data_IF_103099422265
#
_entry.id   IF_103099422265
#
_cell.length_a   1.000
_cell.length_b   1.000
_cell.length_c   1.000
_cell.angle_alpha   90.00
_cell.angle_beta   90.00
_cell.angle_gamma   90.00
#
_symmetry.space_group_name_H-M   'P 1'
#
loop_
_entity.id
_entity.type
_entity.pdbx_description
1 polymer ?
#
# COMPACT_ATOMS: atom_id res chain seq x y z
N UNK A 1 -60.01 26.65 46.58
CA UNK A 1 -59.50 26.23 45.73
C UNK A 1 -59.50 25.09 44.65
N UNK A 2 -58.06 25.05 44.29
CA UNK A 2 -57.96 23.77 42.95
C UNK A 2 -58.49 23.95 41.61
N UNK A 3 -58.72 23.97 40.66
CA UNK A 3 -57.50 22.84 40.15
C UNK A 3 -57.12 23.71 38.72
N UNK A 4 -55.96 24.15 38.74
CA UNK A 4 -55.11 24.26 37.09
C UNK A 4 -54.80 22.60 36.85
N UNK A 5 -55.05 21.91 35.63
CA UNK A 5 -54.87 20.66 35.21
C UNK A 5 -53.91 21.31 33.62
N UNK A 6 -52.53 21.78 33.81
CA UNK A 6 -51.57 21.79 32.78
C UNK A 6 -51.54 20.06 32.65
N UNK A 7 -52.12 19.91 31.12
CA UNK A 7 -51.94 18.65 30.63
C UNK A 7 -50.30 18.50 29.88
N UNK A 8 -49.45 18.20 30.52
CA UNK A 8 -47.89 18.36 29.96
C UNK A 8 -47.78 17.05 29.21
N UNK A 9 -47.78 17.47 27.87
CA UNK A 9 -47.77 16.38 26.67
C UNK A 9 -45.98 16.14 26.96
N UNK A 10 -45.43 15.23 27.38
CA UNK A 10 -44.23 14.31 27.76
C UNK A 10 -44.24 14.41 26.25
N UNK A 11 -43.66 15.30 25.23
CA UNK A 11 -43.06 14.29 23.89
C UNK A 11 -41.61 13.98 24.54
N UNK A 12 -41.67 12.40 24.65
CA UNK A 12 -40.57 11.94 24.14
C UNK A 12 -39.63 12.12 23.17
N UNK A 13 -39.08 13.50 22.67
CA UNK A 13 -38.16 13.72 21.55
C UNK A 13 -37.09 12.12 22.30
N UNK A 14 -37.29 11.01 21.44
CA UNK A 14 -36.04 9.93 21.29
C UNK A 14 -35.26 11.17 20.72
N UNK A 15 -34.24 11.73 21.21
CA UNK A 15 -32.72 11.76 20.95
C UNK A 15 -32.29 10.33 21.23
N UNK A 16 -32.21 9.91 20.36
CA UNK A 16 -31.01 8.43 20.11
C UNK A 16 -30.20 8.88 20.83
N UNK A 17 -29.89 8.29 22.09
CA UNK A 17 -28.82 8.33 22.93
C UNK A 17 -27.94 7.76 22.19
N UNK A 18 -26.57 8.85 22.01
CA UNK A 18 -25.68 8.38 21.29
C UNK A 18 -24.87 7.72 21.17
N UNK A 19 -25.32 6.16 20.90
CA UNK A 19 -24.52 5.32 21.78
C UNK A 19 -22.61 5.41 21.52
N UNK A 20 -22.18 4.45 22.33
CA UNK A 20 -21.19 3.89 21.84
C UNK A 20 -20.47 3.22 20.65
N UNK A 21 -19.34 3.94 19.49
CA UNK A 21 -19.42 2.81 18.79
C UNK A 21 -19.94 1.06 18.54
N UNK A 22 -20.86 1.08 17.60
CA UNK A 22 -21.33 -0.67 17.09
C UNK A 22 -20.26 -1.24 16.53
N UNK A 23 -19.97 -2.03 17.10
CA UNK A 23 -18.69 -3.48 17.19
C UNK A 23 -19.26 -4.64 16.26
N UNK A 24 -18.64 -4.87 15.39
CA UNK A 24 -19.27 -6.67 14.63
C UNK A 24 -17.97 -7.24 14.55
N UNK A 25 -18.10 -8.44 14.89
CA UNK A 25 -16.98 -9.74 14.73
C UNK A 25 -16.30 -9.62 16.11
N UNK A 26 -14.83 -10.07 15.47
CA UNK A 26 -14.07 -10.34 17.29
C UNK A 26 -12.53 -9.64 16.89
N UNK A 27 -12.26 -9.17 18.27
CA UNK A 27 -10.78 -8.76 18.40
C UNK A 27 -9.89 -9.95 17.69
N UNK A 28 -8.73 -9.50 16.42
CA UNK A 28 -7.95 -10.49 15.72
C UNK A 28 -6.36 -10.35 15.89
N UNK A 29 -5.66 -11.32 15.64
CA UNK A 29 -4.26 -10.93 15.82
C UNK A 29 -3.89 -11.69 14.73
N UNK A 30 -2.47 -11.06 14.21
CA UNK A 30 -1.75 -11.92 12.70
C UNK A 30 -0.38 -11.03 13.16
N UNK A 31 0.05 -12.95 12.82
CA UNK A 31 1.81 -12.06 12.82
C UNK A 31 2.36 -11.86 11.52
N UNK A 32 3.07 -11.07 11.30
CA UNK A 32 3.98 -10.78 10.33
C UNK A 32 5.58 -10.90 10.41
N UNK A 33 6.00 -12.32 9.46
CA UNK A 33 7.17 -12.44 9.95
C UNK A 33 7.99 -12.11 8.57
N UNK A 34 9.65 -11.44 9.29
CA UNK A 34 10.39 -11.07 8.59
C UNK A 34 11.95 -11.87 8.71
N UNK A 35 11.77 -13.06 9.34
CA UNK A 35 12.78 -14.13 10.02
C UNK A 35 13.32 -14.79 8.56
N UNK A 36 14.48 -14.69 8.40
CA UNK A 36 15.45 -14.63 7.45
C UNK A 36 15.49 -14.58 6.46
N UNK A 37 14.80 -13.33 6.00
CA UNK A 37 14.75 -12.37 5.33
C UNK A 37 15.66 -12.13 4.67
N UNK A 38 16.31 -11.91 3.16
CA UNK A 38 17.78 -11.16 2.51
C UNK A 38 17.19 -9.99 2.47
N UNK A 39 17.98 -8.94 3.07
CA UNK A 39 18.14 -7.49 3.30
C UNK A 39 19.41 -6.86 2.16
N UNK A 40 19.02 -5.94 1.61
CA UNK A 40 20.12 -5.33 0.62
C UNK A 40 20.66 -4.41 1.80
N UNK A 41 21.83 -4.26 1.80
CA UNK A 41 22.70 -3.81 2.79
C UNK A 41 23.57 -2.42 2.61
N UNK A 42 23.73 -2.34 1.09
CA UNK A 42 24.18 -2.03 0.27
C UNK A 42 24.20 0.12 0.79
N UNK A 43 25.00 0.29 0.75
CA UNK A 43 25.17 1.90 1.39
C UNK A 43 24.67 2.70 0.18
N UNK A 44 24.92 2.34 -0.91
CA UNK A 44 24.29 3.26 -1.81
C UNK A 44 22.72 3.24 -1.96
N UNK A 45 22.30 2.66 -1.32
CA UNK A 45 20.61 2.55 -1.46
C UNK A 45 20.10 3.40 -0.94
N UNK A 46 19.27 4.42 -1.78
CA UNK A 46 18.58 4.99 -1.29
C UNK A 46 17.22 5.05 0.16
N UNK A 47 17.18 6.04 0.40
CA UNK A 47 16.20 6.20 1.61
C UNK A 47 14.68 6.14 1.21
N UNK A 48 14.07 5.20 1.81
CA UNK A 48 12.93 4.90 0.58
C UNK A 48 12.82 3.90 0.15
N UNK A 49 13.74 3.07 -0.21
CA UNK A 49 13.84 1.78 -0.97
C UNK A 49 13.20 0.68 -0.40
N UNK A 50 12.31 -0.09 -0.90
CA UNK A 50 11.87 -1.61 0.05
C UNK A 50 12.99 -2.39 0.40
N UNK A 51 13.18 -2.88 1.24
CA UNK A 51 13.99 -3.76 1.59
C UNK A 51 13.36 -5.29 1.68
N UNK A 52 11.98 -5.43 2.49
CA UNK A 52 11.01 -6.33 2.07
C UNK A 52 9.72 -6.29 2.44
N UNK A 53 8.67 -7.28 1.92
CA UNK A 53 7.30 -6.75 2.03
C UNK A 53 6.79 -8.16 2.92
N UNK A 54 5.81 -8.13 3.22
CA UNK A 54 5.11 -9.14 3.36
C UNK A 54 3.12 -8.67 4.13
N UNK A 55 2.74 -9.83 2.99
CA UNK A 55 1.01 -9.57 3.06
C UNK A 55 0.72 -10.37 3.80
N UNK A 56 -0.86 -10.56 5.34
CA UNK A 56 -1.21 -11.45 5.64
C UNK A 56 -2.79 -11.20 5.26
N UNK A 57 -3.31 -12.34 5.24
CA UNK A 57 -5.06 -12.04 4.96
C UNK A 57 -5.03 -13.11 6.23
N UNK A 58 -6.27 -13.68 5.57
CA UNK A 58 -7.25 -14.54 7.12
C UNK A 58 -8.44 -14.36 8.06
N UNK A 59 -7.29 -14.06 9.14
CA UNK A 59 -8.21 -13.12 10.24
C UNK A 59 -7.70 -11.82 10.11
N UNK A 60 -7.14 -11.20 9.54
CA UNK A 60 -7.68 -9.66 8.44
C UNK A 60 -8.70 -9.94 8.37
N UNK A 61 -9.40 -10.88 7.30
CA UNK A 61 -10.88 -10.17 6.34
C UNK A 61 -11.74 -10.41 7.81
N UNK A 62 -11.76 -11.37 8.29
CA UNK A 62 -12.91 -11.32 9.12
C UNK A 62 -12.63 -11.00 10.81
N UNK A 63 -11.93 -9.39 10.88
CA UNK A 63 -10.88 -8.83 12.01
C UNK A 63 -12.42 -8.30 12.04
N UNK A 64 -12.61 -7.76 13.52
CA UNK A 64 -13.56 -6.56 14.02
C UNK A 64 -13.76 -5.85 13.33
N UNK A 65 -15.04 -4.88 13.02
CA UNK A 65 -15.20 -3.71 12.30
C UNK A 65 -15.81 -2.86 13.55
N UNK A 66 -16.31 -1.29 13.07
CA UNK A 66 -17.03 -0.82 13.55
C UNK A 66 -17.80 0.15 12.90
N UNK A 67 -18.80 0.96 13.86
CA UNK A 67 -19.68 1.60 13.18
C UNK A 67 -20.64 2.71 13.91
N UNK A 68 -21.42 3.37 13.44
CA UNK A 68 -21.61 4.39 14.07
C UNK A 68 -21.29 4.96 15.44
N UNK A 69 -20.01 5.32 15.60
CA UNK A 69 -19.11 6.13 16.79
C UNK A 69 -20.36 7.25 17.17
N UNK A 70 -19.78 7.77 18.20
CA UNK A 70 -20.28 8.91 18.70
C UNK A 70 -19.56 10.14 18.38
N UNK A 71 -19.14 11.39 18.53
CA UNK A 71 -18.58 12.88 18.22
C UNK A 71 -17.20 12.62 19.42
N UNK A 72 -17.40 11.96 20.41
CA UNK A 72 -16.12 12.15 21.07
C UNK A 72 -15.19 10.76 20.96
N UNK A 73 -15.68 9.65 20.24
CA UNK A 73 -15.04 8.39 19.85
C UNK A 73 -13.57 8.40 18.59
N UNK A 74 -13.30 7.62 19.28
CA UNK A 74 -11.60 7.68 18.04
C UNK A 74 -11.52 6.54 17.65
N UNK A 75 -10.68 6.61 16.38
CA UNK A 75 -10.03 5.55 15.88
C UNK A 75 -8.34 5.87 15.97
N UNK A 76 -7.57 4.88 15.95
CA UNK A 76 -6.30 5.02 16.80
C UNK A 76 -5.21 3.45 15.98
N UNK A 77 -4.26 4.27 15.37
CA UNK A 77 -3.15 3.41 15.06
C UNK A 77 -2.16 3.40 15.94
N UNK A 78 -2.15 2.45 16.99
CA UNK A 78 -1.06 2.89 17.79
C UNK A 78 0.22 1.63 17.87
N UNK A 79 1.72 1.87 17.93
CA UNK A 79 2.71 0.62 17.55
C UNK A 79 3.11 0.43 19.45
N UNK A 80 3.14 -0.56 19.94
CA UNK A 80 3.82 -1.12 20.82
C UNK A 80 5.46 -2.04 20.74
N UNK A 81 6.58 -1.18 21.21
CA UNK A 81 6.50 0.13 21.82
C UNK A 81 6.62 0.91 20.84
N UNK A 82 6.57 2.08 21.12
CA UNK A 82 6.12 3.50 20.52
C UNK A 82 7.16 3.62 19.79
N UNK A 83 7.28 4.14 18.61
CA UNK A 83 7.93 4.07 18.11
C UNK A 83 8.46 5.35 17.03
N UNK A 84 9.45 6.03 16.46
CA UNK A 84 9.02 7.51 16.11
C UNK A 84 9.26 7.15 14.05
N UNK A 85 8.56 8.09 13.87
CA UNK A 85 8.40 8.82 12.46
C UNK A 85 10.11 8.90 12.04
N UNK A 86 10.14 7.95 10.92
CA UNK A 86 11.99 8.40 10.06
C UNK A 86 11.45 9.76 9.15
N UNK A 87 12.16 10.88 9.99
CA UNK A 87 12.08 12.24 9.05
C UNK A 87 12.69 12.30 8.16
N UNK A 88 11.50 12.42 7.08
CA UNK A 88 12.06 13.03 5.57
C UNK A 88 11.84 11.89 4.69
N UNK A 89 12.06 10.58 5.44
CA UNK A 89 11.49 9.45 4.20
C UNK A 89 10.17 9.20 3.92
N UNK A 90 9.48 8.59 3.28
CA UNK A 90 8.65 8.31 2.67
C UNK A 90 8.67 7.04 2.02
N UNK A 91 8.16 6.11 2.14
CA UNK A 91 7.74 4.71 1.92
C UNK A 91 6.87 4.20 0.53
N UNK A 92 6.27 2.83 0.38
CA UNK A 92 5.35 2.97 -0.56
C UNK A 92 4.23 3.49 -0.81
N UNK A 93 3.85 4.40 -2.24
CA UNK A 93 2.47 5.24 -2.07
C UNK A 93 2.56 7.00 -1.66
N UNK A 94 4.15 7.01 -1.04
CA UNK A 94 4.69 8.52 -0.37
C UNK A 94 4.07 8.10 1.27
N UNK A 95 3.64 7.18 1.54
CA UNK A 95 3.20 6.47 3.38
C UNK A 95 4.31 6.88 3.95
N UNK A 96 3.88 7.32 5.65
CA UNK A 96 4.93 7.12 6.34
C UNK A 96 5.78 6.38 7.21
N UNK A 97 6.76 6.55 6.88
CA UNK A 97 7.94 5.14 7.58
C UNK A 97 8.36 5.67 9.07
N UNK A 98 8.09 4.60 9.78
CA UNK A 98 8.55 4.17 11.53
C UNK A 98 9.76 3.66 11.91
N UNK A 99 10.42 4.48 12.28
CA UNK A 99 11.91 3.66 13.26
C UNK A 99 11.19 2.51 13.22
N UNK A 100 12.07 1.24 13.18
CA UNK A 100 11.75 0.17 13.73
C UNK A 100 13.06 -0.03 15.07
N UNK A 101 14.09 0.59 15.39
CA UNK A 101 15.03 0.84 15.87
C UNK A 101 15.91 -0.09 15.63
N UNK A 102 15.98 -1.04 14.22
CA UNK A 102 17.61 -1.78 14.54
C UNK A 102 17.75 -0.46 13.12
N UNK A 103 18.81 0.25 13.17
CA UNK A 103 19.47 1.53 13.11
C UNK A 103 19.68 1.11 11.07
N UNK A 104 19.04 1.89 10.53
CA UNK A 104 19.06 1.63 8.77
C UNK A 104 17.57 1.22 8.45
N UNK A 105 16.56 0.37 9.00
CA UNK A 105 15.70 -0.51 8.53
C UNK A 105 14.35 0.24 9.55
N UNK A 106 13.59 0.83 8.77
CA UNK A 106 12.12 1.11 9.02
C UNK A 106 10.94 0.30 8.62
N UNK A 107 9.75 0.51 9.50
CA UNK A 107 8.40 -0.20 8.44
C UNK A 107 7.70 0.95 8.23
N UNK A 108 6.24 0.53 7.11
CA UNK A 108 5.51 0.97 6.50
C UNK A 108 4.32 -0.07 6.69
N UNK A 109 2.90 0.13 7.27
CA UNK A 109 1.77 -0.96 7.31
C UNK A 109 1.15 -0.32 6.63
N UNK A 110 0.05 -0.77 6.48
CA UNK A 110 -1.19 -0.85 5.41
C UNK A 110 -2.33 -0.49 6.71
N UNK A 111 -3.19 -0.20 5.90
CA UNK A 111 -4.39 0.72 6.91
C UNK A 111 -5.56 -0.59 7.37
N UNK A 112 -6.20 -0.55 7.88
CA UNK A 112 -6.94 -1.71 8.24
C UNK A 112 -8.30 -1.40 7.92
N UNK A 113 -8.99 -0.33 7.55
CA UNK A 113 -10.20 0.21 7.44
C UNK A 113 -10.42 0.75 6.05
N UNK A 114 -9.13 0.84 5.22
CA UNK A 114 -9.43 1.70 3.90
C UNK A 114 -8.66 1.05 3.00
N UNK A 115 -8.42 0.62 1.89
CA UNK A 115 -7.92 -0.28 1.03
C UNK A 115 -8.50 -1.20 0.45
N UNK A 116 -7.82 -1.97 -0.77
CA UNK A 116 -8.69 -2.79 -1.29
C UNK A 116 -7.04 -4.05 -1.84
N UNK A 117 -8.06 -5.13 -2.29
CA UNK A 117 -6.78 -6.42 -2.44
C UNK A 117 -6.03 -6.14 -3.53
N UNK A 118 -4.82 -5.90 -3.42
CA UNK A 118 -3.74 -5.39 -4.52
C UNK A 118 -4.07 -3.63 -4.88
N UNK A 119 -4.38 -3.11 -3.58
CA UNK A 119 -4.65 -1.76 -3.52
C UNK A 119 -4.44 -1.44 -1.67
N UNK A 120 -3.49 -1.49 -1.45
CA UNK A 120 -2.91 -1.00 0.62
C UNK A 120 -3.19 0.07 0.41
N UNK A 121 -3.45 1.06 1.22
CA UNK A 121 -3.10 2.12 1.70
C UNK A 121 -2.33 2.17 2.66
N UNK A 122 -1.52 2.81 2.46
CA UNK A 122 -0.48 3.33 3.92
C UNK A 122 -1.18 3.85 5.34
N UNK A 123 -1.03 3.39 6.41
CA UNK A 123 -1.53 3.91 7.54
C UNK A 123 -0.80 4.96 8.01
N UNK A 124 -1.26 5.81 8.74
CA UNK A 124 -0.94 6.99 9.27
C UNK A 124 -1.10 6.42 11.32
N UNK A 125 0.04 6.29 11.80
CA UNK A 125 -0.14 5.95 13.15
C UNK A 125 -0.36 7.23 14.03
N UNK A 126 -1.12 7.37 14.65
CA UNK A 126 -2.01 8.35 15.75
C UNK A 126 -3.41 8.43 16.24
N UNK A 127 -4.07 9.37 16.36
CA UNK A 127 -5.37 9.27 16.77
C UNK A 127 -6.23 10.51 15.99
N UNK A 128 -7.48 9.61 15.32
CA UNK A 128 -8.47 10.56 15.05
C UNK A 128 -9.86 10.37 15.10
N UNK A 129 -10.69 11.28 15.28
CA UNK A 129 -12.03 11.07 15.63
C UNK A 129 -12.67 9.58 14.77
N UNK A 130 -13.27 8.84 14.96
CA UNK A 130 -14.15 8.17 14.44
C UNK A 130 -15.09 8.53 14.46
N UNK A 131 -15.84 9.39 14.67
CA UNK A 131 -17.20 10.13 13.97
C UNK A 131 -17.35 10.01 12.76
N UNK A 132 -18.42 9.74 12.52
CA UNK A 132 -18.55 9.53 10.71
C UNK A 132 -17.59 8.82 9.99
N UNK A 133 -16.86 8.03 10.51
CA UNK A 133 -15.75 6.98 9.96
C UNK A 133 -16.77 5.28 9.99
N UNK A 134 -16.57 5.08 8.57
CA UNK A 134 -17.02 3.71 8.36
C UNK A 134 -16.11 2.81 8.16
N UNK A 135 -16.31 1.78 8.80
CA UNK A 135 -15.07 0.66 8.52
C UNK A 135 -15.58 -0.77 7.60
N UNK A 136 -15.11 -0.46 6.20
CA UNK A 136 -15.74 -1.71 5.21
C UNK A 136 -14.79 -2.58 5.79
N UNK A 137 -13.88 -3.09 6.44
CA UNK A 137 -12.65 -3.77 6.71
C UNK A 137 -11.69 -4.01 5.60
N UNK A 138 -10.94 -4.85 5.80
CA UNK A 138 -9.89 -5.02 4.70
C UNK A 138 -9.63 -6.35 4.68
N UNK A 139 -9.24 -7.28 3.40
CA UNK A 139 -9.00 -8.71 3.44
C UNK A 139 -7.74 -9.18 3.61
N UNK A 140 -6.94 -7.92 3.71
CA UNK A 140 -5.42 -8.48 3.88
C UNK A 140 -5.12 -7.15 4.69
N UNK A 141 -3.54 -7.06 5.40
CA UNK A 141 -2.63 -6.27 5.85
C UNK A 141 -1.70 -6.20 5.03
N UNK A 142 -0.58 -5.66 4.70
CA UNK A 142 0.55 -5.03 4.24
C UNK A 142 1.52 -4.78 5.02
N UNK A 143 2.99 -5.12 5.63
CA UNK A 143 3.67 -4.94 5.71
C UNK A 143 5.06 -4.53 5.17
N UNK A 144 6.04 -3.40 4.84
CA UNK A 144 6.80 -3.44 4.33
C UNK A 144 7.89 -2.84 4.85
N UNK A 145 9.55 -3.30 5.01
CA UNK A 145 10.44 -2.64 5.41
C UNK A 145 10.86 -1.23 4.49
N UNK A 146 11.37 -0.60 5.09
CA UNK A 146 12.29 0.39 3.87
C UNK A 146 13.29 1.09 4.91
N UNK A 147 14.17 1.17 3.58
CA UNK A 147 15.57 1.74 4.13
C UNK A 147 14.90 2.90 4.71
N UNK A 148 15.78 3.43 5.82
CA UNK A 148 15.99 4.98 6.77
C UNK A 148 17.24 5.18 6.00
N UNK A 149 17.61 6.85 6.52
CA UNK A 149 18.90 7.73 6.02
C UNK A 149 19.78 6.92 6.29
N UNK A 150 19.92 6.48 7.86
CA UNK A 150 20.97 5.54 8.32
C UNK A 150 21.49 4.64 7.32
N UNK A 151 22.55 4.16 7.52
CA UNK A 151 23.30 3.14 7.00
C UNK A 151 22.79 1.71 8.16
N UNK A 152 22.46 0.87 7.10
CA UNK A 152 21.78 -0.68 7.90
C UNK A 152 22.95 -1.52 8.61
N UNK A 153 22.26 -1.27 9.99
CA UNK A 153 23.50 -2.04 10.81
C UNK A 153 23.43 -3.24 10.62
N UNK A 154 24.30 -3.90 10.21
CA UNK A 154 24.77 -5.76 9.51
C UNK A 154 25.01 -6.29 10.84
N UNK A 155 25.66 -5.48 11.98
CA UNK A 155 25.97 -6.29 12.81
C UNK A 155 24.51 -6.99 13.86
N UNK A 156 23.34 -6.26 13.68
CA UNK A 156 22.10 -6.92 14.24
C UNK A 156 21.73 -8.06 14.01
N UNK A 157 22.01 -9.61 14.95
CA UNK A 157 21.50 -10.93 14.33
C UNK A 157 20.40 -11.17 15.27
N UNK A 158 19.93 -10.11 16.13
CA UNK A 158 18.72 -10.57 17.09
C UNK A 158 17.34 -10.61 16.32
N UNK A 159 16.32 -10.78 17.30
CA UNK A 159 14.96 -10.72 16.99
C UNK A 159 14.21 -8.99 17.53
N UNK A 160 13.35 -8.46 16.47
CA UNK A 160 12.85 -7.41 17.57
C UNK A 160 11.04 -7.78 17.01
N UNK A 161 10.20 -7.52 17.88
CA UNK A 161 9.03 -7.43 17.65
C UNK A 161 8.27 -6.34 17.94
N UNK A 162 7.24 -5.90 17.21
CA UNK A 162 6.37 -4.47 17.44
C UNK A 162 5.21 -4.73 17.01
N UNK A 163 4.11 -4.60 18.02
CA UNK A 163 2.88 -4.76 17.51
C UNK A 163 2.64 -3.54 17.59
N UNK A 164 1.72 -3.43 16.02
CA UNK A 164 0.69 -2.47 15.64
C UNK A 164 -0.57 -2.96 16.17
N UNK A 165 -1.73 -2.04 16.53
CA UNK A 165 -2.59 -1.93 17.35
C UNK A 165 -3.88 -1.24 16.13
N UNK A 166 -4.83 -1.63 15.53
CA UNK A 166 -6.31 -0.91 15.19
C UNK A 166 -6.98 -0.75 16.18
N UNK A 167 -7.73 0.17 16.38
CA UNK A 167 -8.50 0.42 17.42
C UNK A 167 -9.86 1.48 17.56
N UNK A 168 -10.73 1.31 17.68
CA UNK A 168 -12.04 2.53 17.86
C UNK A 168 -12.64 1.95 18.95
N UNK A 169 -13.10 3.43 19.01
CA UNK A 169 -14.15 3.45 20.70
C UNK A 169 -13.70 4.74 21.51
N UNK A 170 -14.54 4.67 22.37
CA UNK A 170 -14.30 5.77 23.55
C UNK A 170 -12.33 6.12 23.88
N UNK A 171 -11.93 7.21 24.14
CA UNK A 171 -10.75 7.64 24.39
C UNK A 171 -10.50 6.18 25.32
N UNK A 172 -10.99 6.14 26.72
CA UNK A 172 -10.52 5.33 27.55
C UNK A 172 -10.54 3.84 27.14
N UNK A 173 -11.26 3.33 26.08
CA UNK A 173 -11.10 2.06 25.93
C UNK A 173 -10.01 2.04 24.93
N UNK A 174 -9.51 2.71 24.44
CA UNK A 174 -8.58 3.10 22.95
C UNK A 174 -7.33 3.12 23.86
N UNK A 175 -7.06 4.30 24.49
CA UNK A 175 -5.97 4.13 25.52
C UNK A 175 -5.70 2.89 26.68
N UNK A 176 -6.62 2.14 26.81
CA UNK A 176 -6.26 1.08 27.88
C UNK A 176 -6.16 -0.26 26.85
N UNK A 177 -5.87 -0.11 25.45
CA UNK A 177 -5.82 -1.19 24.44
C UNK A 177 -6.76 -2.36 25.17
N UNK A 178 -8.42 -1.67 25.61
CA UNK A 178 -9.55 -2.80 25.50
C UNK A 178 -9.69 -3.56 24.50
N UNK A 179 -10.14 -5.10 24.75
CA UNK A 179 -10.52 -5.92 24.07
C UNK A 179 -11.79 -5.76 23.12
N UNK A 180 -12.47 -4.59 24.02
CA UNK A 180 -13.78 -4.17 23.11
C UNK A 180 -13.40 -3.15 22.18
N UNK A 181 -12.59 -2.38 22.18
CA UNK A 181 -12.24 -1.40 21.12
C UNK A 181 -10.86 -1.80 19.96
N UNK A 182 -10.49 -2.89 20.42
CA UNK A 182 -9.24 -3.10 19.38
C UNK A 182 -10.02 -4.05 18.79
N UNK A 183 -9.39 -3.69 17.46
CA UNK A 183 -10.31 -4.29 15.85
C UNK A 183 -8.85 -5.39 15.62
N UNK A 184 -8.05 -5.26 15.19
CA UNK A 184 -6.87 -5.64 14.85
C UNK A 184 -5.88 -5.45 15.66
N UNK A 185 -4.74 -6.48 15.89
CA UNK A 185 -3.35 -6.42 15.59
C UNK A 185 -2.63 -6.72 15.18
N UNK A 186 -1.35 -6.15 14.89
CA UNK A 186 -0.32 -6.78 13.57
C UNK A 186 1.18 -6.61 14.58
N UNK A 187 1.42 -8.02 14.54
CA UNK A 187 2.82 -8.56 15.35
C UNK A 187 3.45 -8.64 14.62
N UNK A 188 4.63 -7.81 14.08
CA UNK A 188 5.71 -7.23 13.29
C UNK A 188 6.83 -8.40 14.48
N UNK A 189 7.20 -9.43 13.69
CA UNK A 189 8.96 -10.30 14.03
C UNK A 189 9.25 -10.23 12.97
N UNK A 190 10.52 -9.05 13.23
CA UNK A 190 11.64 -8.32 12.51
C UNK A 190 13.11 -9.23 13.01
N UNK A 191 13.84 -9.80 11.81
CA UNK A 191 14.94 -10.39 12.21
C UNK A 191 15.02 -12.21 12.79
N UNK A 192 15.88 -13.03 12.96
CA UNK A 192 17.33 -12.31 12.24
C UNK A 192 17.18 -12.32 10.75
N UNK A 193 17.64 -11.24 10.29
CA UNK A 193 17.80 -11.03 8.70
C UNK A 193 19.08 -11.50 8.20
N UNK A 194 19.26 -12.23 7.26
CA UNK A 194 20.43 -12.45 5.87
C UNK A 194 20.56 -10.99 5.69
N UNK A 195 21.81 -10.43 5.80
CA UNK A 195 22.03 -9.37 5.29
C UNK A 195 23.19 -9.64 3.48
N UNK A 196 23.12 -8.34 2.84
CA UNK A 196 23.73 -8.96 1.52
C UNK A 196 24.09 -7.48 0.64
N UNK A 197 25.22 -7.39 0.87
CA UNK A 197 26.00 -6.21 0.45
C UNK A 197 25.95 -5.93 -1.47
N UNK A 198 25.44 -6.56 -2.34
CA UNK A 198 24.99 -6.80 -3.65
C UNK A 198 23.91 -8.02 -3.91
N UNK A 199 23.01 -7.63 -4.68
CA UNK A 199 22.00 -7.92 -5.19
C UNK A 199 21.74 -7.51 -6.81
N UNK A 200 21.07 -8.41 -7.41
CA UNK A 200 20.79 -8.25 -8.86
C UNK A 200 20.27 -6.50 -9.07
N UNK A 201 20.45 -5.99 -9.94
CA UNK A 201 20.24 -4.66 -10.32
C UNK A 201 19.01 -4.92 -11.74
N UNK A 202 18.35 -3.53 -11.58
CA UNK A 202 17.17 -3.57 -13.00
C UNK A 202 17.32 -2.76 -13.56
N UNK A 203 17.94 -2.27 -14.82
CA UNK A 203 17.89 -1.27 -15.30
C UNK A 203 17.43 -1.19 -16.69
N UNK A 204 16.25 -0.21 -17.00
CA UNK A 204 15.68 0.35 -18.19
C UNK A 204 17.09 0.29 -19.50
N UNK A 205 16.63 -0.25 -20.65
CA UNK A 205 17.24 0.04 -21.53
C UNK A 205 16.74 0.73 -22.19
N UNK A 206 17.82 2.09 -22.54
CA UNK A 206 17.60 3.28 -22.94
C UNK A 206 16.92 4.80 -22.36
N UNK A 207 17.18 4.42 -20.77
CA UNK A 207 16.45 4.97 -19.37
C UNK A 207 14.73 4.81 -19.28
N UNK A 208 15.25 5.54 -18.21
CA UNK A 208 13.74 5.21 -16.93
C UNK A 208 12.38 5.80 -17.74
N UNK A 209 12.45 6.53 -19.02
CA UNK A 209 11.29 7.50 -19.63
C UNK A 209 10.71 6.54 -20.78
N UNK A 210 9.64 6.44 -20.71
CA UNK A 210 9.23 5.51 -22.08
C UNK A 210 8.23 6.54 -22.72
N UNK A 211 8.32 7.22 -23.77
CA UNK A 211 8.05 7.87 -24.70
C UNK A 211 7.14 7.62 -25.36
N UNK A 212 5.37 7.30 -25.63
CA UNK A 212 4.72 6.79 -26.55
C UNK A 212 4.23 7.88 -27.82
N UNK A 213 4.34 7.93 -28.85
CA UNK A 213 4.06 8.65 -29.94
C UNK A 213 2.28 9.30 -29.57
N UNK A 214 2.55 10.19 -30.13
CA UNK A 214 0.78 11.21 -29.81
C UNK A 214 -0.20 9.97 -30.62
N UNK A 215 -1.54 9.92 -30.09
CA UNK A 215 -2.62 9.73 -30.52
C UNK A 215 -3.83 10.59 -30.50
N UNK A 216 -4.60 10.61 -31.48
CA UNK A 216 -5.93 11.72 -31.72
C UNK A 216 -6.78 11.21 -31.28
N UNK A 217 -7.76 11.82 -30.52
CA UNK A 217 -8.53 11.34 -29.59
C UNK A 217 -9.45 10.50 -29.96
N UNK A 218 -10.02 10.81 -31.41
CA UNK A 218 -10.45 10.31 -32.36
C UNK A 218 -10.69 8.35 -32.69
N UNK A 219 -8.68 8.74 -33.11
CA UNK A 219 -8.32 7.24 -32.96
C UNK A 219 -8.58 6.57 -31.93
N UNK A 220 -8.48 7.07 -30.64
CA UNK A 220 -8.16 6.45 -29.40
C UNK A 220 -9.96 5.74 -28.80
N UNK A 221 -10.71 6.92 -29.07
CA UNK A 221 -12.39 6.62 -29.49
C UNK A 221 -12.22 5.47 -29.99
N UNK A 222 -12.22 5.32 -31.21
CA UNK A 222 -11.94 3.67 -32.45
C UNK A 222 -11.88 2.44 -32.02
N UNK A 223 -11.06 2.70 -30.95
CA UNK A 223 -10.60 1.61 -30.08
C UNK A 223 -11.27 1.09 -29.07
N UNK A 224 -11.40 -0.39 -29.36
CA UNK A 224 -12.19 -0.87 -27.99
C UNK A 224 -11.73 -0.42 -26.62
N UNK A 225 -11.90 -0.64 -25.60
CA UNK A 225 -11.29 -0.17 -24.16
C UNK A 225 -10.20 -1.66 -23.54
N UNK A 226 -8.89 -1.01 -23.64
CA UNK A 226 -7.84 -2.10 -23.77
C UNK A 226 -7.12 -3.04 -24.27
N UNK A 227 -7.93 -2.42 -25.50
CA UNK A 227 -7.58 -3.21 -27.19
C UNK A 227 -6.16 -2.38 -27.30
N UNK A 228 -5.88 -2.59 -28.14
CA UNK A 228 -4.48 -2.47 -28.56
C UNK A 228 -4.35 -0.64 -29.75
N UNK A 229 -3.67 -0.37 -29.59
CA UNK A 229 -4.07 1.27 -29.75
C UNK A 229 -3.34 1.63 -31.19
N UNK A 230 -2.36 0.54 -31.34
CA UNK A 230 -1.54 0.29 -32.67
C UNK A 230 -0.11 1.80 -32.38
N UNK A 231 -0.25 2.38 -31.53
CA UNK A 231 0.78 3.26 -30.99
C UNK A 231 1.56 3.13 -29.17
N UNK A 232 1.01 1.65 -29.11
CA UNK A 232 1.65 0.91 -28.06
C UNK A 232 3.43 1.43 -28.41
N UNK A 233 4.32 0.91 -27.10
CA UNK A 233 5.94 1.37 -27.17
C UNK A 233 5.73 -0.11 -26.29
N UNK A 234 7.14 -0.96 -26.91
CA UNK A 234 7.96 -1.81 -26.64
C UNK A 234 9.02 -1.39 -25.41
N UNK A 235 9.48 -2.13 -24.15
CA UNK A 235 10.20 -1.50 -23.48
C UNK A 235 10.56 -2.66 -22.60
N UNK A 236 12.40 -2.86 -22.59
CA UNK A 236 12.79 -3.51 -22.14
C UNK A 236 13.31 -3.70 -20.63
N UNK A 237 13.53 -4.39 -19.67
CA UNK A 237 14.20 -4.10 -18.60
C UNK A 237 15.43 -4.73 -18.21
N UNK A 238 16.47 -4.51 -18.50
CA UNK A 238 17.68 -5.62 -18.13
C UNK A 238 18.05 -5.74 -16.43
N UNK A 239 18.30 -7.09 -16.22
CA UNK A 239 18.18 -7.45 -14.80
C UNK A 239 20.21 -8.14 -14.99
N UNK A 240 21.10 -7.41 -13.92
CA UNK A 240 22.29 -7.76 -13.91
C UNK A 240 22.69 -8.29 -12.47
N UNK A 241 23.45 -9.36 -12.50
CA UNK A 241 23.34 -10.37 -11.41
C UNK A 241 24.96 -10.32 -10.68
N UNK A 242 25.00 -10.02 -9.39
CA UNK A 242 26.69 -10.55 -9.22
C UNK A 242 26.36 -12.22 -9.00
N UNK A 243 27.83 -12.85 -9.06
CA UNK A 243 27.88 -14.21 -9.42
C UNK A 243 27.02 -15.37 -8.01
N UNK A 244 27.28 -14.12 -6.45
CA UNK A 244 26.74 -14.70 -5.78
C UNK A 244 25.20 -15.02 -5.79
N UNK A 245 24.41 -14.47 -6.62
CA UNK A 245 22.78 -13.97 -6.66
C UNK A 245 22.84 -15.57 -7.95
N UNK A 246 23.51 -15.70 -8.43
CA UNK A 246 23.22 -16.37 -10.16
C UNK A 246 22.48 -18.03 -9.72
N UNK A 247 21.73 -18.56 -9.67
CA UNK A 247 20.90 -19.93 -9.34
C UNK A 247 20.48 -19.46 -8.41
N UNK A 248 19.52 -18.74 -7.70
CA UNK A 248 18.99 -17.91 -6.33
C UNK A 248 17.52 -17.75 -6.70
N UNK A 249 16.18 -17.64 -6.11
CA UNK A 249 14.96 -17.34 -6.38
C UNK A 249 14.92 -15.94 -6.15
N UNK A 250 14.34 -15.22 -7.30
CA UNK A 250 13.62 -13.99 -6.52
C UNK A 250 12.29 -13.68 -6.95
N UNK A 251 11.50 -12.74 -6.68
CA UNK A 251 10.16 -12.12 -6.78
C UNK A 251 10.27 -10.27 -7.42
N UNK A 252 9.85 -10.44 -8.17
CA UNK A 252 9.21 -9.28 -8.26
C UNK A 252 8.03 -8.76 -8.57
N UNK A 253 7.63 -6.88 -8.20
CA UNK A 253 6.48 -6.75 -8.18
C UNK A 253 6.23 -5.47 -8.75
N UNK A 254 5.60 -4.58 -8.94
CA UNK A 254 4.88 -3.23 -9.60
C UNK A 254 4.52 -2.45 -7.94
N UNK A 255 4.94 -1.52 -8.34
CA UNK A 255 4.95 -0.20 -7.20
C UNK A 255 4.37 0.54 -7.82
N UNK A 256 2.67 1.25 -8.04
CA UNK A 256 2.06 2.58 -8.72
C UNK A 256 2.66 3.52 -8.02
N UNK A 257 3.51 4.80 -8.77
CA UNK A 257 3.86 6.20 -7.99
C UNK A 257 2.47 6.59 -8.43
N UNK A 258 1.97 6.79 -9.24
CA UNK A 258 0.62 7.42 -10.06
C UNK A 258 -0.31 6.31 -9.62
N UNK A 259 -1.95 6.87 -9.40
CA UNK A 259 -2.63 5.59 -8.77
C UNK A 259 -2.93 4.80 -10.26
N UNK A 260 -3.67 3.92 -9.82
CA UNK A 260 -3.34 2.63 -10.43
C UNK A 260 -5.44 2.60 -10.41
N UNK A 261 -5.96 1.98 -11.55
CA UNK A 261 -7.02 1.50 -11.71
C UNK A 261 -7.68 0.53 -10.90
N UNK A 262 -9.27 1.37 -10.16
CA UNK A 262 -10.16 0.18 -9.37
C UNK A 262 -10.36 -1.15 -9.80
N UNK A 263 -10.59 -1.39 -10.94
CA UNK A 263 -11.07 -2.17 -11.83
C UNK A 263 -9.98 -2.83 -12.46
N UNK A 264 -9.12 -2.79 -12.99
CA UNK A 264 -8.39 -3.15 -14.63
C UNK A 264 -6.96 -3.19 -13.63
N UNK A 265 -6.68 -4.52 -13.95
CA UNK A 265 -4.95 -4.56 -13.79
C UNK A 265 -4.20 -4.13 -15.04
N UNK A 266 -3.09 -3.19 -14.31
CA UNK A 266 -1.95 -2.84 -14.84
C UNK A 266 -2.11 -1.47 -15.77
N UNK A 267 -3.24 -1.05 -15.53
CA UNK A 267 -4.46 0.25 -15.81
C UNK A 267 -3.58 1.38 -14.67
N UNK A 268 -3.17 2.44 -15.05
CA UNK A 268 -2.26 3.86 -14.44
C UNK A 268 -3.07 4.85 -14.68
N UNK A 269 -3.82 5.60 -14.09
CA UNK A 269 -4.76 6.89 -14.42
C UNK A 269 -3.26 8.08 -14.74
N UNK A 270 -4.12 8.87 -15.11
CA UNK A 270 -3.31 10.40 -15.45
C UNK A 270 -3.08 11.23 -14.77
N UNK A 271 -1.58 11.26 -14.11
CA UNK A 271 -0.86 12.39 -12.68
C UNK A 271 -0.97 13.59 -13.29
N UNK A 272 -1.59 14.23 -14.23
CA UNK A 272 -1.80 15.47 -14.93
C UNK A 272 -3.09 16.57 -14.56
N UNK A 273 -3.68 16.95 -13.97
CA UNK A 273 -4.84 16.86 -13.33
C UNK A 273 -5.89 17.71 -14.87
N UNK A 274 -6.72 17.93 -15.16
CA UNK A 274 -7.43 18.39 -15.87
C UNK A 274 -6.86 19.93 -16.05
N UNK A 275 -7.08 20.61 -15.43
CA UNK A 275 -6.59 21.85 -14.91
C UNK A 275 -5.74 22.51 -15.31
N UNK A 276 -4.46 21.60 -15.05
CA UNK A 276 -2.72 21.63 -16.21
C UNK A 276 -2.48 21.25 -17.40
N UNK A 277 -3.95 21.38 -17.99
CA UNK A 277 -3.87 20.76 -19.44
C UNK A 277 -3.79 18.97 -19.83
N UNK A 278 -4.22 18.35 -18.54
CA UNK A 278 -4.02 17.20 -18.69
C UNK A 278 -5.25 16.57 -19.27
N UNK A 279 -5.13 14.92 -19.84
CA UNK A 279 -5.85 14.52 -20.84
C UNK A 279 -7.03 13.78 -19.67
N UNK A 280 -8.38 13.81 -19.76
CA UNK A 280 -9.41 13.43 -18.93
C UNK A 280 -9.75 12.23 -20.16
N UNK A 281 -9.96 11.55 -18.76
CA UNK A 281 -10.72 9.70 -18.90
C UNK A 281 -9.96 9.15 -20.12
N UNK A 282 -8.59 9.18 -20.07
CA UNK A 282 -6.88 8.81 -20.74
C UNK A 282 -6.20 8.62 -19.09
N UNK A 283 -5.66 7.37 -19.48
CA UNK A 283 -4.48 6.41 -18.61
C UNK A 283 -3.43 6.12 -19.68
N UNK A 284 -2.67 5.06 -18.85
CA UNK A 284 -1.99 4.03 -19.66
C UNK A 284 -2.25 2.61 -19.48
N UNK A 285 -1.97 1.51 -19.85
CA UNK A 285 -1.92 0.17 -19.02
C UNK A 285 -0.63 -0.32 -19.73
N UNK A 286 0.04 -0.92 -18.61
CA UNK A 286 1.19 -2.08 -18.73
C UNK A 286 1.03 -3.29 -18.76
N UNK A 287 1.54 -3.74 -19.71
CA UNK A 287 1.43 -5.48 -20.41
C UNK A 287 2.66 -6.12 -20.42
N UNK A 288 2.68 -7.12 -19.46
CA UNK A 288 4.03 -8.49 -20.20
C UNK A 288 3.45 -9.58 -20.64
N UNK A 289 4.01 -9.27 -21.98
CA UNK A 289 3.17 -9.94 -23.46
C UNK A 289 1.93 -9.89 -23.89
N UNK A 290 1.20 -10.22 -23.35
CA UNK A 290 -0.37 -9.68 -23.98
C UNK A 290 -1.47 -9.45 -22.85
N UNK A 291 -0.39 -9.93 -21.34
CA UNK A 291 -1.64 -10.02 -20.12
C UNK A 291 -1.22 -8.64 -19.54
N UNK A 292 -2.08 -7.77 -18.75
CA UNK A 292 -1.64 -6.44 -18.24
C UNK A 292 -1.12 -7.28 -16.65
N UNK A 293 -0.42 -6.06 -16.40
CA UNK A 293 0.28 -6.47 -15.09
C UNK A 293 -0.54 -6.60 -13.79
N UNK A 294 -0.15 -6.85 -13.00
CA UNK A 294 -1.15 -6.52 -11.75
C UNK A 294 -0.17 -5.62 -10.61
N UNK A 295 -0.39 -4.62 -10.41
CA UNK A 295 0.49 -3.84 -9.06
C UNK A 295 0.00 -4.62 -7.80
N UNK A 296 0.79 -4.55 -6.78
CA UNK A 296 0.90 -4.89 -5.48
C UNK A 296 0.59 -6.22 -5.32
N UNK A 297 1.10 -7.21 -6.20
CA UNK A 297 1.28 -8.57 -6.38
C UNK A 297 2.50 -8.77 -5.96
N UNK A 298 2.72 -9.33 -4.63
CA UNK A 298 3.94 -9.47 -4.11
C UNK A 298 4.63 -10.88 -4.73
N UNK A 299 3.76 -12.11 -5.37
CA UNK A 299 4.11 -13.51 -5.30
C UNK A 299 3.80 -13.32 -6.71
N UNK A 300 2.70 -12.87 -7.42
CA UNK A 300 2.24 -13.64 -9.11
C UNK A 300 3.77 -13.42 -9.85
N UNK A 301 5.04 -12.79 -9.62
CA UNK A 301 5.83 -12.58 -10.92
C UNK A 301 7.14 -13.33 -10.22
N UNK A 302 7.88 -14.22 -10.18
CA UNK A 302 8.94 -15.00 -10.27
C UNK A 302 10.07 -15.32 -11.45
N UNK A 303 11.20 -15.52 -10.70
CA UNK A 303 12.33 -15.86 -11.32
C UNK A 303 12.92 -16.60 -10.30
N UNK A 304 12.32 -18.57 -11.06
CA UNK A 304 12.92 -19.37 -10.19
C UNK A 304 14.55 -19.77 -9.80
N UNK A 305 15.15 -19.20 -10.99
CA UNK A 305 17.01 -19.38 -11.04
C UNK A 305 17.42 -18.11 -11.77
N UNK A 306 17.70 -17.07 -11.51
CA UNK A 306 18.05 -16.08 -11.96
C UNK A 306 19.89 -16.14 -12.99
N UNK A 307 20.08 -15.32 -13.79
CA UNK A 307 21.25 -15.57 -14.72
C UNK A 307 21.58 -14.63 -13.99
N UNK A 308 23.31 -14.49 -14.55
CA UNK A 308 23.86 -13.32 -14.63
C UNK A 308 23.74 -12.02 -15.24
N UNK A 309 22.82 -12.16 -16.47
CA UNK A 309 22.16 -11.38 -17.29
C UNK A 309 21.31 -12.40 -18.02
N UNK A 310 19.60 -11.26 -17.86
CA UNK A 310 18.65 -11.48 -18.89
C UNK A 310 17.57 -10.55 -18.74
N UNK A 311 16.71 -10.46 -19.43
CA UNK A 311 15.73 -9.50 -19.63
C UNK A 311 14.50 -9.62 -19.12
N UNK A 312 13.22 -8.44 -19.36
CA UNK A 312 11.80 -8.65 -18.99
C UNK A 312 11.31 -7.39 -19.78
N UNK A 313 10.89 -8.66 -20.92
CA UNK A 313 10.14 -7.65 -22.11
C UNK A 313 8.73 -7.05 -21.59
N UNK A 314 8.60 -5.70 -21.68
CA UNK A 314 6.88 -5.15 -21.32
C UNK A 314 6.34 -3.94 -22.67
N UNK A 315 5.04 -3.84 -23.02
CA UNK A 315 4.53 -2.91 -23.54
C UNK A 315 3.34 -1.97 -22.91
N UNK A 316 3.70 -0.41 -23.40
CA UNK A 316 2.83 0.09 -22.35
C UNK A 316 2.15 1.07 -23.99
N UNK A 317 0.72 1.43 -23.37
CA UNK A 317 0.10 1.41 -24.62
C UNK A 317 -0.93 2.66 -23.56
N UNK A 318 -1.90 3.47 -24.58
CA UNK A 318 -2.70 4.10 -23.94
C UNK A 318 -4.00 3.29 -23.21
N UNK A 319 -4.97 4.18 -22.29
CA UNK A 319 -5.95 3.04 -21.44
C UNK A 319 -7.15 4.44 -21.80
N UNK A 320 -8.09 4.15 -22.79
CA UNK A 320 -9.60 4.97 -22.21
C UNK A 320 -10.44 4.19 -21.32
N UNK A 321 -10.73 5.28 -20.58
CA UNK A 321 -11.85 4.81 -19.36
C UNK A 321 -13.29 4.82 -19.88
N UNK A 322 -13.73 6.13 -20.66
CA UNK A 322 -14.94 6.37 -21.41
C UNK A 322 -14.95 6.92 -22.93
N UNK A 323 -15.54 7.13 -23.45
CA UNK A 323 -15.70 7.37 -24.76
C UNK A 323 -15.90 9.19 -24.72
N UNK A 324 -15.67 9.66 -23.63
CA UNK A 324 -16.18 11.08 -23.54
C UNK A 324 -15.13 11.62 -23.22
N UNK A 325 -13.83 11.07 -23.37
CA UNK A 325 -12.19 11.92 -23.93
C UNK A 325 -12.06 13.38 -24.00
N UNK A 326 -11.08 14.38 -23.26
CA UNK A 326 -10.84 14.92 -23.73
C UNK A 326 -9.31 14.95 -24.25
N UNK A 327 -8.88 15.99 -25.43
CA UNK A 327 -7.36 15.80 -25.09
C UNK A 327 -6.49 16.62 -24.33
N UNK A 328 -5.56 16.23 -23.95
CA UNK A 328 -4.55 16.74 -23.15
C UNK A 328 -3.03 15.70 -23.16
N UNK A 329 -2.40 16.55 -22.46
CA UNK A 329 -1.02 16.15 -21.89
C UNK A 329 -1.51 14.69 -20.47
N UNK A 330 -0.34 13.62 -21.14
CA UNK A 330 -0.71 11.85 -20.14
C UNK A 330 0.91 11.91 -19.11
N UNK A 331 0.67 11.53 -18.19
CA UNK A 331 2.28 11.03 -17.66
C UNK A 331 1.59 10.10 -16.66
N UNK A 332 2.50 9.02 -16.31
CA UNK A 332 2.11 8.26 -15.37
C UNK A 332 3.66 7.46 -14.90
N UNK A 333 3.83 6.96 -13.47
CA UNK A 333 5.31 6.98 -12.74
C UNK A 333 4.87 5.71 -12.12
N UNK A 334 5.99 4.28 -12.17
CA UNK A 334 5.87 2.68 -11.73
C UNK A 334 7.07 2.09 -11.26
N UNK A 335 7.12 1.77 -10.88
CA UNK A 335 8.48 1.33 -10.34
C UNK A 335 8.66 -0.47 -10.21
N UNK A 336 9.25 -0.84 -10.57
CA UNK A 336 9.79 -2.28 -10.39
C UNK A 336 10.46 -2.55 -9.03
N UNK A 337 9.94 -3.95 -8.21
CA UNK A 337 10.42 -3.92 -6.54
C UNK A 337 11.23 -5.49 -7.50
N UNK A 338 12.57 -5.81 -7.47
CA UNK A 338 13.09 -7.03 -7.46
C UNK A 338 13.83 -7.39 -5.99
N UNK A 339 13.61 -8.68 -5.28
CA UNK A 339 13.13 -9.42 -4.18
C UNK A 339 13.69 -11.28 -3.93
N UNK A 340 15.24 -11.01 -3.20
CA UNK A 340 15.54 -12.42 -3.09
C UNK A 340 14.78 -12.90 -2.07
N UNK A 341 14.23 -14.18 -2.85
CA UNK A 341 13.82 -15.31 -1.82
C UNK A 341 14.25 -15.86 -0.34
#
# INVERSE_FOLDING_TARGET
MKRIVAFISLLFINLPALADCGYDGSDSAVNVTFSSTKILSDTSLAAGSVLGVRTVGGAVATAKTFKNCKVNDVYAIIASPSVNLAAGVTGVLGGPVYETGIPGIGFENSEAIAGANGRPVPATLGTVSAYGLNDPGVQQLTVWLIKTKDNIDTSFSGKKEIAVSYRAGSVNQVNANSATARLLQANLKLGPFIYRETSCNVTPKGGSTINLTNIEASQLKAVAQGGGTGKQKEFTLDITCPDTSVGTKYTYWFNPITENSASKDGVLLNSIPDTAGGAKDVGFIIKQGSSPIVFFDYKKYTIASVKKSQSLNFTADYYKFSDSLMPGNVRAIFEIILQEE
#
